data_IF_075582189338
#
_entry.id   IF_075582189338
#
_cell.length_a   1.000
_cell.length_b   1.000
_cell.length_c   1.000
_cell.angle_alpha   90.00
_cell.angle_beta   90.00
_cell.angle_gamma   90.00
#
_symmetry.space_group_name_H-M   'P 1'
#
loop_
_entity.id
_entity.type
_entity.pdbx_description
1 polymer ?
#
# COMPACT_ATOMS: atom_id res chain seq x y z
N UNK A 1 -25.40 -58.81 -14.83
CA UNK A 1 -26.37 -57.86 -14.53
C UNK A 1 -26.65 -57.51 -13.27
N UNK A 2 -25.72 -56.15 -12.88
CA UNK A 2 -26.05 -54.82 -12.15
C UNK A 2 -25.28 -55.27 -9.95
N UNK A 3 -24.81 -54.02 -9.75
CA UNK A 3 -23.67 -53.72 -8.45
C UNK A 3 -22.82 -54.59 -8.48
N UNK A 4 -21.61 -53.79 -7.79
CA UNK A 4 -21.69 -52.35 -7.27
C UNK A 4 -20.52 -51.54 -7.75
N UNK A 5 -21.11 -50.17 -8.41
CA UNK A 5 -20.16 -48.46 -8.28
C UNK A 5 -20.54 -48.44 -6.84
N UNK A 6 -19.65 -47.97 -6.29
CA UNK A 6 -19.29 -47.24 -4.71
C UNK A 6 -17.76 -47.25 -3.86
N UNK A 7 -17.09 -47.64 -4.63
CA UNK A 7 -15.50 -46.88 -3.76
C UNK A 7 -15.12 -45.55 -3.77
N UNK A 8 -15.68 -44.71 -4.84
CA UNK A 8 -14.89 -43.94 -5.14
C UNK A 8 -15.52 -42.23 -4.63
N UNK A 9 -16.25 -42.33 -3.60
CA UNK A 9 -17.00 -41.53 -2.81
C UNK A 9 -16.48 -41.60 -1.12
N UNK A 10 -15.66 -42.19 -0.79
CA UNK A 10 -15.30 -42.06 1.09
C UNK A 10 -13.88 -41.13 0.63
N UNK A 11 -12.86 -41.21 0.21
CA UNK A 11 -11.66 -40.04 0.27
C UNK A 11 -12.20 -38.37 0.32
N UNK A 12 -13.01 -38.49 -0.25
CA UNK A 12 -13.96 -36.90 -0.35
C UNK A 12 -14.35 -36.43 0.02
N UNK A 13 -15.34 -37.18 1.32
CA UNK A 13 -15.87 -36.96 2.00
C UNK A 13 -15.39 -36.44 3.36
N UNK A 14 -13.88 -37.07 3.90
CA UNK A 14 -13.17 -37.29 4.74
C UNK A 14 -12.50 -35.82 4.63
N UNK A 15 -11.89 -35.12 3.37
CA UNK A 15 -11.44 -33.39 3.40
C UNK A 15 -12.44 -32.68 3.57
N UNK A 16 -13.77 -32.93 2.87
CA UNK A 16 -14.64 -31.93 3.38
C UNK A 16 -15.46 -31.84 4.64
N UNK A 17 -15.37 -32.98 5.44
CA UNK A 17 -15.79 -33.09 6.89
C UNK A 17 -15.23 -32.35 7.76
N UNK A 18 -13.34 -32.36 7.32
CA UNK A 18 -12.40 -31.51 7.73
C UNK A 18 -12.53 -30.05 8.09
N UNK A 19 -12.94 -29.61 7.07
CA UNK A 19 -13.02 -28.18 6.47
C UNK A 19 -14.48 -27.58 7.49
N UNK A 20 -15.15 -28.81 7.73
CA UNK A 20 -16.76 -28.41 8.08
C UNK A 20 -16.81 -28.30 9.73
N UNK A 21 -15.64 -29.03 10.26
CA UNK A 21 -15.43 -28.89 11.41
C UNK A 21 -14.58 -27.86 12.05
N UNK A 22 -13.97 -26.91 11.22
CA UNK A 22 -12.80 -26.28 11.80
C UNK A 22 -14.04 -24.83 12.10
N UNK A 23 -15.44 -24.89 11.94
CA UNK A 23 -15.99 -23.41 12.44
C UNK A 23 -16.46 -23.29 13.58
N UNK A 24 -16.48 -23.97 14.62
CA UNK A 24 -16.11 -23.39 16.14
C UNK A 24 -15.16 -24.21 16.66
N UNK A 25 -14.58 -23.01 17.61
CA UNK A 25 -12.85 -23.91 18.72
C UNK A 25 -12.08 -23.13 17.79
N UNK A 26 -11.46 -22.44 17.99
CA UNK A 26 -10.10 -21.84 18.02
C UNK A 26 -9.45 -21.43 19.12
N UNK A 27 -9.00 -23.15 19.76
CA UNK A 27 -8.25 -23.30 20.98
C UNK A 27 -7.26 -24.45 21.06
N UNK A 28 -8.42 -25.64 20.70
CA UNK A 28 -7.14 -26.99 20.85
C UNK A 28 -6.27 -27.61 19.86
N UNK A 29 -5.49 -26.71 18.76
CA UNK A 29 -5.18 -27.27 17.65
C UNK A 29 -3.70 -27.51 18.11
N UNK A 30 -3.00 -26.90 19.51
CA UNK A 30 -1.86 -27.41 19.87
C UNK A 30 -1.24 -28.74 20.59
N UNK A 31 -2.51 -29.66 20.61
CA UNK A 31 -2.14 -30.53 21.39
C UNK A 31 -1.82 -31.88 20.44
N UNK A 32 -1.75 -31.58 18.99
CA UNK A 32 -2.17 -33.18 18.30
C UNK A 32 -0.50 -33.19 17.35
N UNK A 33 0.04 -32.19 17.69
CA UNK A 33 1.48 -31.97 16.64
C UNK A 33 2.86 -33.55 17.09
N UNK A 34 2.34 -34.04 18.24
CA UNK A 34 2.69 -35.28 18.92
C UNK A 34 2.34 -36.74 18.10
N UNK A 35 1.01 -36.31 17.38
CA UNK A 35 0.54 -37.51 16.86
C UNK A 35 0.69 -37.70 15.40
N UNK A 36 0.83 -36.78 14.65
CA UNK A 36 0.97 -36.34 13.37
C UNK A 36 2.91 -37.04 12.89
N UNK A 37 3.85 -37.32 14.00
CA UNK A 37 5.07 -37.54 13.59
C UNK A 37 5.00 -39.09 13.81
N UNK A 38 4.09 -39.85 14.34
CA UNK A 38 4.76 -41.16 14.31
C UNK A 38 3.59 -42.09 12.70
N UNK A 39 2.95 -40.74 12.59
CA UNK A 39 2.25 -41.27 11.38
C UNK A 39 3.28 -41.48 10.05
N UNK A 40 4.25 -40.46 10.16
CA UNK A 40 5.19 -40.22 9.15
C UNK A 40 6.42 -41.79 9.10
N UNK A 41 5.93 -41.69 9.89
CA UNK A 41 7.41 -43.23 10.21
C UNK A 41 7.24 -44.41 9.45
N UNK A 42 6.40 -44.75 9.63
CA UNK A 42 5.34 -46.19 9.55
C UNK A 42 4.76 -46.36 7.95
N UNK A 43 4.93 -45.42 6.91
CA UNK A 43 4.71 -45.88 5.87
C UNK A 43 6.22 -45.26 4.82
N UNK A 44 6.69 -45.71 4.32
CA UNK A 44 7.78 -45.53 2.85
C UNK A 44 7.01 -45.44 2.17
N UNK A 45 7.12 -44.05 1.67
CA UNK A 45 6.31 -43.83 1.19
C UNK A 45 8.02 -42.64 0.09
N UNK A 46 7.78 -43.52 -1.04
CA UNK A 46 9.53 -43.03 -2.02
C UNK A 46 9.29 -41.79 -2.80
N UNK A 47 10.48 -41.04 -2.10
CA UNK A 47 10.50 -39.19 -2.12
C UNK A 47 10.55 -38.65 -3.73
N UNK A 48 9.85 -39.54 -5.00
CA UNK A 48 10.01 -39.53 -6.27
C UNK A 48 8.86 -38.56 -6.38
N UNK A 49 7.36 -38.44 -6.16
CA UNK A 49 6.41 -37.97 -6.56
C UNK A 49 6.69 -36.19 -6.03
N UNK A 50 7.37 -35.76 -5.09
CA UNK A 50 6.86 -34.67 -4.74
C UNK A 50 8.09 -33.44 -5.49
N UNK A 51 8.56 -34.11 -6.23
CA UNK A 51 9.64 -32.97 -7.31
C UNK A 51 9.37 -31.81 -7.57
N UNK A 52 7.51 -31.67 -8.12
CA UNK A 52 6.93 -30.63 -8.27
C UNK A 52 6.20 -29.81 -6.94
N UNK A 53 6.24 -30.55 -6.20
CA UNK A 53 5.34 -29.88 -5.47
C UNK A 53 6.40 -28.56 -4.39
N UNK A 54 6.28 -27.23 -4.92
CA UNK A 54 7.12 -26.48 -3.99
C UNK A 54 6.14 -26.79 -2.48
N UNK A 55 6.78 -27.01 -1.38
CA UNK A 55 6.45 -27.31 -0.29
C UNK A 55 6.21 -25.96 0.27
N UNK A 56 4.69 -25.59 0.44
CA UNK A 56 4.62 -24.63 0.78
C UNK A 56 4.14 -24.04 2.86
N UNK A 57 4.43 -23.17 2.73
CA UNK A 57 4.60 -23.28 4.45
C UNK A 57 3.14 -22.87 5.03
N UNK A 58 2.62 -23.24 5.82
CA UNK A 58 1.42 -23.41 6.62
C UNK A 58 0.99 -21.83 7.26
N UNK A 59 1.83 -20.88 6.92
CA UNK A 59 1.46 -19.53 6.79
C UNK A 59 0.85 -18.51 5.58
N UNK A 60 1.05 -19.51 4.42
CA UNK A 60 0.74 -18.82 3.25
C UNK A 60 1.76 -17.65 2.77
N UNK A 61 2.56 -17.76 3.20
CA UNK A 61 3.73 -16.65 2.85
C UNK A 61 4.50 -17.51 1.11
N UNK A 62 4.54 -16.33 0.34
CA UNK A 62 5.06 -17.49 -1.27
C UNK A 62 6.82 -17.06 -0.74
N UNK A 63 7.77 -17.60 -0.39
CA UNK A 63 9.41 -17.56 -0.43
C UNK A 63 9.53 -18.26 -1.95
N UNK A 64 10.73 -17.19 -2.30
CA UNK A 64 11.19 -16.77 -3.61
C UNK A 64 12.77 -17.40 -2.97
N UNK A 65 13.35 -18.67 -3.51
CA UNK A 65 14.91 -18.73 -3.53
C UNK A 65 15.19 -17.87 -4.02
N UNK A 66 16.67 -17.39 -3.79
CA UNK A 66 17.69 -16.95 -4.37
C UNK A 66 18.19 -17.36 -5.56
N UNK A 67 18.17 -16.75 -6.27
CA UNK A 67 18.69 -17.20 -7.95
C UNK A 67 17.73 -18.15 -8.74
N UNK A 68 16.39 -18.24 -8.20
CA UNK A 68 15.14 -18.68 -8.50
C UNK A 68 14.88 -17.77 -9.52
N UNK A 69 14.15 -18.08 -10.98
CA UNK A 69 13.93 -17.59 -12.15
C UNK A 69 12.41 -17.15 -12.47
N UNK A 70 11.99 -16.32 -12.17
CA UNK A 70 10.19 -15.84 -12.06
C UNK A 70 9.78 -15.53 -13.56
N UNK A 71 8.88 -16.12 -14.33
CA UNK A 71 8.20 -15.41 -15.48
C UNK A 71 9.41 -15.15 -16.65
N UNK A 72 10.15 -16.62 -16.47
CA UNK A 72 11.13 -17.01 -17.50
C UNK A 72 12.49 -15.44 -17.75
N UNK A 73 11.87 -14.37 -17.22
CA UNK A 73 12.84 -13.26 -17.30
C UNK A 73 13.64 -12.93 -15.78
N UNK A 74 13.23 -12.98 -14.83
CA UNK A 74 13.60 -11.99 -13.17
C UNK A 74 14.08 -13.27 -12.76
N UNK A 75 15.60 -13.18 -12.69
CA UNK A 75 16.30 -13.52 -11.51
C UNK A 75 16.20 -13.10 -9.49
N UNK A 76 15.86 -13.81 -9.01
CA UNK A 76 15.56 -12.99 -7.71
C UNK A 76 16.77 -13.24 -7.29
N UNK A 77 17.32 -11.75 -6.36
CA UNK A 77 18.74 -11.50 -5.95
C UNK A 77 18.64 -11.52 -4.35
N UNK A 78 17.59 -10.97 -3.62
CA UNK A 78 17.62 -10.86 -2.50
C UNK A 78 16.20 -10.55 -2.29
N UNK A 79 15.89 -10.40 -0.97
CA UNK A 79 14.81 -10.28 -0.10
C UNK A 79 14.65 -9.12 0.49
N UNK A 80 14.09 -7.96 -0.11
CA UNK A 80 13.85 -6.83 0.42
C UNK A 80 13.02 -6.37 1.53
N UNK A 81 12.03 -6.82 1.73
CA UNK A 81 11.33 -6.83 3.04
C UNK A 81 10.03 -7.48 3.20
N UNK A 82 9.57 -7.54 4.33
CA UNK A 82 8.14 -8.19 4.77
C UNK A 82 6.75 -7.82 5.18
N UNK A 83 5.66 -7.79 4.23
CA UNK A 83 4.74 -6.28 4.35
C UNK A 83 3.75 -7.63 5.06
N UNK A 84 2.65 -7.37 4.89
CA UNK A 84 1.71 -7.74 5.68
C UNK A 84 0.91 -8.76 4.42
N UNK A 85 1.06 -8.50 3.68
CA UNK A 85 0.38 -9.36 2.26
C UNK A 85 0.91 -10.35 1.63
N UNK A 86 2.81 -10.26 1.91
CA UNK A 86 3.65 -11.22 1.47
C UNK A 86 4.71 -10.79 1.33
N UNK A 87 6.38 -11.56 0.38
CA UNK A 87 7.47 -10.69 0.39
C UNK A 87 7.60 -10.27 -0.68
N UNK A 88 8.57 -9.08 -0.61
CA UNK A 88 8.74 -8.06 -1.66
C UNK A 88 10.51 -8.48 -1.86
N UNK A 89 11.08 -8.76 -3.07
CA UNK A 89 12.24 -9.39 -3.32
C UNK A 89 13.02 -8.04 -4.53
N UNK A 90 14.20 -8.23 -4.50
CA UNK A 90 15.05 -7.56 -5.64
C UNK A 90 15.32 -8.39 -6.83
N UNK A 91 14.51 -7.93 -7.60
CA UNK A 91 15.26 -9.04 -9.06
C UNK A 91 16.25 -8.49 -10.09
N UNK A 92 16.89 -9.21 -10.87
CA UNK A 92 17.12 -9.01 -11.92
C UNK A 92 17.08 -9.81 -12.82
N UNK A 93 16.53 -8.72 -14.56
CA UNK A 93 16.42 -8.97 -15.59
C UNK A 93 17.34 -9.89 -16.27
N UNK A 94 17.23 -10.84 -16.95
CA UNK A 94 18.58 -11.89 -17.05
C UNK A 94 19.31 -11.66 -18.28
N UNK A 95 18.31 -11.07 -19.29
CA UNK A 95 18.41 -10.49 -20.70
C UNK A 95 19.52 -8.99 -20.24
N UNK A 96 18.97 -8.30 -19.71
CA UNK A 96 19.34 -6.77 -19.71
C UNK A 96 20.19 -6.27 -18.50
N UNK A 97 20.12 -7.31 -17.33
CA UNK A 97 20.59 -7.15 -16.17
C UNK A 97 19.71 -5.75 -15.34
N UNK A 98 19.29 -5.20 -15.90
CA UNK A 98 17.95 -4.20 -15.13
C UNK A 98 17.31 -4.75 -13.80
N UNK A 99 17.40 -4.22 -12.63
CA UNK A 99 16.93 -4.46 -11.35
C UNK A 99 15.69 -3.55 -10.68
N UNK A 100 14.72 -4.57 -10.62
CA UNK A 100 13.33 -4.67 -10.58
C UNK A 100 13.17 -5.05 -9.00
N UNK A 101 11.70 -4.37 -8.59
CA UNK A 101 11.32 -5.36 -6.86
C UNK A 101 10.04 -6.37 -8.18
N UNK A 102 10.26 -7.36 -7.26
CA UNK A 102 9.12 -8.26 -7.34
C UNK A 102 8.21 -8.27 -6.14
N UNK A 103 7.06 -8.13 -6.12
CA UNK A 103 6.16 -8.64 -5.22
C UNK A 103 5.22 -9.76 -5.31
N UNK A 104 5.12 -10.53 -4.65
CA UNK A 104 4.52 -11.99 -4.44
C UNK A 104 3.34 -12.66 -3.49
N UNK A 105 2.21 -13.28 -3.78
CA UNK A 105 1.22 -13.08 -2.70
C UNK A 105 0.47 -14.68 -3.01
N UNK A 106 0.09 -15.03 -2.00
CA UNK A 106 -0.51 -16.69 -2.16
C UNK A 106 -2.01 -16.59 -2.99
N UNK A 107 -2.54 -17.31 -3.89
CA UNK A 107 -3.76 -17.13 -4.74
C UNK A 107 -4.54 -18.24 -3.49
N UNK A 108 -3.78 -18.84 -1.97
CA UNK A 108 -4.99 -19.89 -1.24
C UNK A 108 -5.26 -18.89 -0.30
N UNK A 109 -4.82 -17.75 0.04
CA UNK A 109 -5.21 -16.95 1.13
C UNK A 109 -6.65 -16.70 1.80
N UNK A 110 -7.69 -16.92 2.13
CA UNK A 110 -9.00 -16.75 2.32
C UNK A 110 -9.18 -15.00 2.54
N UNK A 111 -9.86 -14.28 1.13
CA UNK A 111 -10.44 -13.32 1.06
C UNK A 111 -9.56 -12.75 0.01
N UNK A 112 -8.89 -13.89 -0.99
CA UNK A 112 -8.07 -13.38 -2.06
C UNK A 112 -7.15 -12.75 -1.62
N UNK A 113 -5.93 -12.15 -2.74
CA UNK A 113 -4.76 -11.92 -2.92
C UNK A 113 -5.14 -10.22 -3.67
N UNK A 114 -4.65 -9.42 -2.66
CA UNK A 114 -4.87 -8.12 -3.09
C UNK A 114 -3.96 -7.39 -4.22
N UNK A 115 -2.87 -7.82 -4.30
CA UNK A 115 -1.94 -8.17 -5.97
C UNK A 115 -2.66 -7.38 -7.32
N UNK A 116 -3.79 -8.12 -7.27
CA UNK A 116 -4.71 -8.01 -8.45
C UNK A 116 -5.02 -6.12 -8.27
N UNK A 117 -5.87 -5.94 -7.47
CA UNK A 117 -5.81 -4.49 -7.09
C UNK A 117 -4.81 -3.53 -7.41
N UNK A 118 -3.80 -3.82 -6.97
CA UNK A 118 -2.32 -2.82 -7.15
C UNK A 118 -1.92 -3.28 -8.51
N UNK A 119 -1.89 -4.00 -8.82
CA UNK A 119 -1.90 -3.87 -10.73
C UNK A 119 -2.57 -3.49 -11.45
N UNK A 120 -4.22 -3.64 -11.15
CA UNK A 120 -4.76 -2.83 -11.65
C UNK A 120 -4.57 -1.21 -11.55
N UNK A 121 -4.64 -0.38 -10.09
CA UNK A 121 -4.38 0.68 -10.06
C UNK A 121 -2.88 1.08 -10.40
N UNK A 122 -2.01 0.12 -10.79
CA UNK A 122 -0.48 0.30 -11.28
C UNK A 122 -1.11 1.00 -12.88
N UNK A 123 -2.17 -0.23 -13.62
CA UNK A 123 -1.75 0.09 -15.24
C UNK A 123 -2.53 1.00 -15.37
N UNK A 124 -3.54 1.68 -14.44
CA UNK A 124 -4.09 3.14 -14.79
C UNK A 124 -3.42 4.14 -14.61
N UNK A 125 -2.16 4.10 -13.75
CA UNK A 125 -1.40 5.08 -13.10
C UNK A 125 0.01 5.20 -14.26
N UNK A 126 -0.24 4.01 -15.16
CA UNK A 126 1.09 4.21 -16.37
C UNK A 126 0.99 5.43 -16.97
N UNK A 127 2.91 5.86 -16.95
CA UNK A 127 3.29 6.80 -17.55
C UNK A 127 3.16 8.03 -16.29
N UNK A 128 2.70 7.87 -15.33
CA UNK A 128 2.79 9.18 -14.53
C UNK A 128 4.08 8.81 -13.28
N UNK A 129 5.00 10.42 -13.46
CA UNK A 129 5.66 9.89 -12.71
C UNK A 129 5.92 9.37 -11.27
N UNK A 130 5.11 9.86 -10.37
CA UNK A 130 5.09 9.58 -8.91
C UNK A 130 5.02 8.10 -8.22
N UNK A 131 5.02 7.24 -8.90
CA UNK A 131 3.77 5.85 -8.99
C UNK A 131 5.29 5.02 -10.06
N UNK A 132 5.04 3.46 -9.44
CA UNK A 132 5.47 2.64 -10.14
C UNK A 132 5.30 2.06 -11.05
N UNK A 133 6.50 2.04 -12.48
CA UNK A 133 5.70 1.42 -13.30
C UNK A 133 6.02 -0.21 -13.19
N UNK A 134 4.58 -0.44 -13.70
CA UNK A 134 4.42 -1.92 -13.91
C UNK A 134 5.22 -2.57 -14.85
N UNK A 135 6.18 -3.66 -15.15
CA UNK A 135 7.17 -3.81 -15.96
C UNK A 135 6.63 -5.31 -16.23
N UNK A 136 5.74 -6.39 -15.32
CA UNK A 136 5.64 -7.32 -15.54
C UNK A 136 4.37 -7.90 -14.43
N UNK A 137 3.04 -8.43 -14.82
CA UNK A 137 2.64 -9.40 -13.76
C UNK A 137 2.20 -10.79 -14.64
N UNK A 138 1.90 -11.69 -13.38
CA UNK A 138 1.14 -12.70 -13.79
C UNK A 138 0.96 -13.73 -12.25
N UNK A 139 -0.42 -14.41 -12.87
CA UNK A 139 -1.18 -15.69 -11.91
C UNK A 139 -0.76 -17.08 -12.25
N UNK A 140 -0.01 -17.63 -11.19
CA UNK A 140 -0.14 -19.11 -11.78
C UNK A 140 -0.94 -20.05 -10.99
N UNK A 141 -0.70 -20.75 -11.01
CA UNK A 141 -1.61 -22.12 -10.22
C UNK A 141 -1.46 -21.31 -8.13
N UNK A 142 -0.91 -21.81 -7.76
CA UNK A 142 0.11 -21.06 -6.29
C UNK A 142 0.12 -20.09 -5.82
N UNK A 143 0.51 -18.93 -6.80
CA UNK A 143 0.70 -17.87 -6.17
C UNK A 143 0.55 -16.57 -7.31
N UNK A 144 0.59 -15.41 -7.24
CA UNK A 144 0.11 -14.68 -7.72
C UNK A 144 1.78 -13.39 -7.93
N UNK A 145 2.28 -12.85 -8.99
CA UNK A 145 3.28 -11.86 -8.82
C UNK A 145 3.06 -10.90 -9.84
N UNK A 146 3.94 -9.68 -8.93
CA UNK A 146 4.24 -8.32 -10.12
C UNK A 146 5.77 -7.91 -9.70
N UNK A 147 5.77 -7.73 -10.89
CA UNK A 147 7.47 -6.92 -11.11
C UNK A 147 7.43 -5.71 -11.71
N UNK A 148 7.50 -4.45 -10.79
CA UNK A 148 7.69 -3.10 -10.87
C UNK A 148 8.71 -2.28 -10.89
N UNK A 149 8.82 -1.15 -10.36
CA UNK A 149 10.30 -0.20 -10.80
C UNK A 149 10.80 -0.46 -8.97
N UNK A 150 12.05 -0.45 -8.99
CA UNK A 150 12.78 -0.89 -8.02
C UNK A 150 13.01 0.98 -7.43
N UNK A 151 12.76 0.94 -6.08
CA UNK A 151 12.81 2.27 -5.90
C UNK A 151 14.21 2.16 -4.49
N UNK A 152 14.89 3.36 -3.96
CA UNK A 152 15.41 3.59 -3.02
C UNK A 152 14.88 3.54 -1.45
N UNK A 153 15.05 3.79 -0.72
CA UNK A 153 14.52 4.03 1.11
C UNK A 153 13.76 4.56 0.97
N UNK A 154 12.29 4.40 1.86
CA UNK A 154 11.61 4.43 2.05
C UNK A 154 11.51 5.65 2.92
N UNK A 155 10.81 7.03 3.54
CA UNK A 155 10.56 8.44 4.08
C UNK A 155 10.64 7.40 5.90
N UNK A 156 10.33 6.64 6.58
CA UNK A 156 10.10 5.83 7.73
C UNK A 156 11.72 5.77 7.97
N UNK A 157 12.53 5.57 6.72
CA UNK A 157 13.98 4.85 6.88
C UNK A 157 15.20 5.99 6.79
N UNK A 158 14.58 7.43 6.37
CA UNK A 158 15.33 8.55 6.27
C UNK A 158 14.94 9.88 6.90
N UNK A 159 13.52 9.81 7.46
CA UNK A 159 13.32 10.73 8.40
C UNK A 159 13.11 10.11 10.08
N UNK A 160 14.13 11.13 10.95
CA UNK A 160 14.29 11.09 11.79
C UNK A 160 13.09 10.79 12.87
N UNK A 161 12.86 9.97 13.56
CA UNK A 161 12.08 9.61 14.46
C UNK A 161 11.39 10.82 15.62
N UNK A 162 12.43 11.42 15.69
CA UNK A 162 12.67 12.22 16.83
C UNK A 162 11.64 13.82 15.81
N UNK A 163 11.57 13.86 14.52
CA UNK A 163 11.19 14.82 14.17
C UNK A 163 11.46 16.68 14.14
N UNK A 164 12.88 16.23 13.60
CA UNK A 164 13.71 17.41 13.46
C UNK A 164 14.26 17.91 12.14
N UNK A 165 13.50 17.57 11.15
CA UNK A 165 13.23 17.78 9.24
C UNK A 165 13.42 18.98 9.28
N UNK A 166 14.38 19.93 8.26
CA UNK A 166 13.68 21.34 8.11
C UNK A 166 12.51 21.33 7.32
N UNK A 167 11.75 22.50 7.70
CA UNK A 167 11.42 23.33 7.09
C UNK A 167 11.45 23.15 5.19
N UNK A 168 12.60 23.26 4.95
CA UNK A 168 12.59 22.88 3.16
C UNK A 168 12.50 22.06 2.89
N UNK A 169 13.04 20.65 3.85
CA UNK A 169 12.58 19.73 3.48
C UNK A 169 11.18 19.12 3.44
N UNK A 170 10.51 19.19 4.66
CA UNK A 170 9.14 19.30 4.69
C UNK A 170 8.38 19.70 4.02
N UNK A 171 8.06 20.94 3.24
CA UNK A 171 7.24 21.12 2.00
C UNK A 171 7.75 20.39 0.76
N UNK A 172 9.15 20.38 0.60
CA UNK A 172 9.34 19.61 -0.63
C UNK A 172 8.60 18.09 -0.53
N UNK A 173 8.92 17.57 0.45
CA UNK A 173 8.08 16.20 0.60
C UNK A 173 6.69 16.83 0.61
N UNK A 174 6.50 17.45 0.95
CA UNK A 174 4.54 17.32 0.82
C UNK A 174 4.16 17.90 -0.43
N UNK A 175 4.77 18.46 -1.01
CA UNK A 175 4.66 18.46 -2.70
C UNK A 175 4.38 17.00 -3.34
N UNK A 176 5.30 16.44 -3.46
CA UNK A 176 5.54 15.13 -4.17
C UNK A 176 4.87 14.71 -3.54
N UNK A 177 4.35 13.86 -2.20
CA UNK A 177 3.13 13.30 -1.54
C UNK A 177 1.97 14.15 -2.42
N UNK A 178 1.77 15.40 -2.37
CA UNK A 178 0.30 15.80 -2.81
C UNK A 178 0.32 15.34 -4.35
N UNK A 179 0.92 15.36 -4.79
CA UNK A 179 1.22 15.13 -5.94
C UNK A 179 1.13 13.61 -6.65
N UNK A 180 1.62 12.96 -6.35
CA UNK A 180 1.46 11.49 -5.84
C UNK A 180 -0.18 10.94 -5.33
N UNK A 181 -0.65 11.49 -4.21
CA UNK A 181 -2.14 11.35 -4.01
C UNK A 181 -2.94 12.09 -5.27
N UNK A 182 -2.20 12.86 -5.57
CA UNK A 182 -3.31 13.42 -6.80
C UNK A 182 -3.77 12.92 -8.08
N UNK A 183 -2.59 12.42 -8.17
CA UNK A 183 -2.85 11.56 -9.60
C UNK A 183 -3.33 9.94 -9.21
N UNK A 184 -3.32 9.60 -8.08
CA UNK A 184 -4.25 8.47 -7.70
C UNK A 184 -5.48 8.56 -7.69
N UNK A 185 -5.82 10.26 -7.19
CA UNK A 185 -7.32 10.28 -7.14
C UNK A 185 -7.81 10.38 -8.87
N UNK A 186 -7.01 11.23 -9.30
CA UNK A 186 -7.54 11.57 -10.61
C UNK A 186 -7.82 10.26 -11.67
N UNK A 187 -7.12 9.39 -11.05
CA UNK A 187 -7.70 7.49 -11.74
C UNK A 187 -8.36 6.76 -11.08
N UNK A 188 -9.24 7.86 -10.00
CA UNK A 188 -10.20 7.28 -9.44
C UNK A 188 -10.07 5.82 -8.46
N UNK A 189 -9.29 6.49 -7.60
CA UNK A 189 -8.74 5.27 -6.40
C UNK A 189 -8.75 6.45 -4.94
N UNK A 190 -8.25 5.87 -4.20
CA UNK A 190 -7.98 6.37 -2.86
C UNK A 190 -7.24 5.43 -2.24
N UNK A 191 -5.84 5.69 -1.71
CA UNK A 191 -4.49 5.23 -1.25
C UNK A 191 -5.56 4.33 0.31
N UNK A 192 -5.98 5.38 1.38
CA UNK A 192 -5.94 4.68 2.43
C UNK A 192 -4.89 3.86 3.51
N UNK A 193 -3.48 4.05 2.92
CA UNK A 193 -2.91 3.92 3.76
C UNK A 193 -1.42 4.78 3.74
N UNK A 194 -1.92 6.26 3.44
CA UNK A 194 -0.19 7.06 3.32
C UNK A 194 0.13 7.08 4.69
N UNK A 195 1.94 6.40 4.57
CA UNK A 195 2.75 6.38 5.35
C UNK A 195 3.87 6.56 5.40
N UNK A 196 4.98 6.92 6.20
CA UNK A 196 6.24 7.31 5.51
C UNK A 196 7.08 6.06 4.79
N UNK A 197 6.43 4.69 5.55
CA UNK A 197 7.09 3.40 5.02
C UNK A 197 6.39 2.98 3.70
N UNK A 198 5.54 3.57 2.96
CA UNK A 198 4.58 3.52 1.63
C UNK A 198 5.39 5.00 0.86
N UNK A 199 5.77 5.60 1.05
CA UNK A 199 6.56 7.06 0.24
C UNK A 199 8.07 6.33 0.11
N UNK A 200 8.51 6.46 -0.77
CA UNK A 200 10.38 6.14 -1.42
C UNK A 200 10.44 7.15 -2.27
N UNK A 201 11.95 7.21 -2.45
CA UNK A 201 12.66 7.86 -2.92
C UNK A 201 13.32 7.41 -4.57
N UNK A 202 13.57 7.91 -4.86
CA UNK A 202 14.22 7.50 -6.46
C UNK A 202 15.51 6.44 -5.91
N UNK A 203 16.25 5.69 -6.77
CA UNK A 203 17.35 5.33 -5.99
C UNK A 203 18.76 6.13 -6.57
N UNK A 204 18.41 6.74 -7.58
CA UNK A 204 19.85 7.53 -8.42
C UNK A 204 19.91 8.83 -9.09
N UNK A 205 20.76 9.03 -8.99
CA UNK A 205 20.63 10.78 -9.56
C UNK A 205 19.53 11.82 -9.19
N UNK A 206 18.58 11.94 -10.23
CA UNK A 206 17.65 13.28 -10.23
C UNK A 206 16.23 12.54 -9.24
N UNK A 207 16.21 11.21 -9.65
CA UNK A 207 15.41 10.55 -9.26
C UNK A 207 15.27 10.07 -7.36
N UNK A 208 16.22 10.13 -7.19
CA UNK A 208 16.44 10.04 -5.42
C UNK A 208 16.06 11.47 -4.74
N UNK A 209 15.85 12.17 -5.35
CA UNK A 209 15.37 13.43 -4.95
C UNK A 209 13.58 13.71 -4.95
N UNK A 210 13.16 12.65 -5.51
CA UNK A 210 11.58 12.60 -5.95
C UNK A 210 11.22 11.46 -5.04
N UNK A 211 9.97 11.94 -3.93
CA UNK A 211 8.93 10.99 -3.08
C UNK A 211 8.40 10.44 -4.04
N UNK A 212 7.82 8.82 -4.02
CA UNK A 212 7.04 8.30 -5.01
C UNK A 212 5.85 7.39 -3.72
N UNK A 213 4.76 7.32 -4.67
CA UNK A 213 3.61 6.69 -3.35
C UNK A 213 3.69 5.24 -4.22
N UNK A 214 3.66 4.34 -3.06
CA UNK A 214 3.43 2.76 -3.38
C UNK A 214 2.65 2.28 -2.47
N UNK A 215 2.58 0.60 -2.34
CA UNK A 215 1.74 -0.19 -1.47
C UNK A 215 0.26 0.47 -1.61
N UNK A 216 -0.53 0.15 -3.16
CA UNK A 216 -2.20 0.19 -3.48
C UNK A 216 -3.04 -1.46 -2.85
N UNK A 217 -2.19 -2.02 -1.95
CA UNK A 217 -3.45 -3.01 -1.58
C UNK A 217 -4.34 -2.60 -0.38
N UNK A 218 -4.80 -1.35 -0.06
CA UNK A 218 -5.44 -0.49 0.35
C UNK A 218 -6.19 0.04 -0.10
N UNK A 219 -5.76 0.22 -1.58
CA UNK A 219 -6.60 1.40 -2.20
C UNK A 219 -8.00 0.71 -2.57
N UNK A 220 -8.97 1.68 -2.65
CA UNK A 220 -10.25 1.74 -3.33
C UNK A 220 -10.69 2.64 -4.17
N UNK A 221 -11.58 1.74 -5.64
CA UNK A 221 -12.54 3.16 -6.15
C UNK A 221 -13.09 3.56 -5.75
N UNK A 222 -13.03 5.13 -5.51
CA UNK A 222 -14.47 5.68 -5.26
C UNK A 222 -15.21 6.16 -6.23
N UNK A 223 -14.96 6.37 -7.17
CA UNK A 223 -15.72 6.23 -8.56
C UNK A 223 -16.66 5.05 -9.17
N UNK A 224 -17.56 5.37 -9.79
CA UNK A 224 -17.99 4.20 -11.09
C UNK A 224 -18.31 4.96 -12.42
N UNK A 225 -17.57 4.29 -13.02
CA UNK A 225 -17.73 4.60 -14.94
C UNK A 225 -18.60 3.84 -15.20
N UNK A 226 -20.12 4.54 -16.08
CA UNK A 226 -20.77 3.91 -16.27
C UNK A 226 -21.21 4.16 -17.95
N UNK A 227 -21.37 4.63 -18.97
CA UNK A 227 -21.79 4.68 -20.13
C UNK A 227 -21.10 6.10 -19.92
N UNK A 228 -20.08 6.31 -20.28
CA UNK A 228 -18.94 7.87 -20.36
C UNK A 228 -19.20 8.58 -19.03
N UNK A 229 -20.06 8.14 -17.92
CA UNK A 229 -20.55 8.99 -16.71
C UNK A 229 -19.53 8.74 -15.65
N UNK A 230 -19.01 9.50 -14.94
CA UNK A 230 -18.46 9.05 -13.74
C UNK A 230 -19.13 9.68 -12.39
N UNK A 231 -19.16 8.43 -11.77
CA UNK A 231 -20.25 9.56 -10.32
C UNK A 231 -19.19 8.47 -8.84
N UNK A 232 -19.33 9.53 -7.90
CA UNK A 232 -19.02 8.91 -6.68
C UNK A 232 -19.80 8.05 -5.70
N UNK A 233 -19.10 7.01 -5.91
CA UNK A 233 -19.91 5.94 -4.76
C UNK A 233 -20.53 6.04 -3.94
N UNK A 234 -21.55 5.32 -3.55
CA UNK A 234 -22.24 5.71 -2.08
C UNK A 234 -21.54 5.20 -1.13
N UNK A 235 -21.30 5.82 -0.29
CA UNK A 235 -20.24 5.79 1.02
C UNK A 235 -21.33 4.64 2.03
N UNK A 236 -20.51 3.56 2.19
CA UNK A 236 -20.65 2.76 2.96
C UNK A 236 -21.03 2.90 4.62
N UNK A 237 -22.47 2.28 5.06
CA UNK A 237 -22.22 3.33 6.43
C UNK A 237 -21.21 2.64 7.75
N UNK A 238 -20.90 1.69 7.34
CA UNK A 238 -20.17 0.79 8.71
C UNK A 238 -18.69 0.15 7.88
N UNK A 239 -17.27 0.69 7.93
CA UNK A 239 -16.39 0.51 7.01
C UNK A 239 -15.32 -0.41 8.20
N UNK A 240 -14.88 -1.34 7.94
CA UNK A 240 -13.57 -2.27 8.82
C UNK A 240 -12.43 -1.14 8.55
N UNK A 241 -12.10 -1.09 9.78
CA UNK A 241 -11.09 -0.64 9.81
C UNK A 241 -9.70 -0.83 8.67
N UNK A 242 -9.25 -0.03 8.21
CA UNK A 242 -7.66 -1.00 7.76
C UNK A 242 -7.07 0.16 7.39
N UNK A 243 -5.80 0.24 7.28
CA UNK A 243 -4.90 1.07 7.48
C UNK A 243 -3.85 1.30 8.72
N UNK A 244 -2.87 2.21 8.71
CA UNK A 244 -2.31 2.11 9.74
C UNK A 244 -2.40 3.76 10.74
N UNK A 245 -3.26 2.60 12.08
CA UNK A 245 -3.44 3.70 12.86
C UNK A 245 -2.95 5.32 13.20
N UNK A 246 -2.00 4.93 13.63
CA UNK A 246 -0.79 6.38 13.36
C UNK A 246 -1.14 7.45 12.24
N UNK A 247 -1.57 6.97 11.27
CA UNK A 247 -1.49 8.08 10.11
C UNK A 247 -2.78 8.25 9.58
N UNK A 248 -4.14 7.24 9.67
CA UNK A 248 -5.56 7.27 9.34
C UNK A 248 -6.03 8.41 9.60
N UNK A 249 -6.89 8.83 9.25
CA UNK A 249 -8.01 9.93 9.38
C UNK A 249 -8.66 9.76 10.71
N UNK A 250 -9.47 10.87 11.42
CA UNK A 250 -10.45 10.48 12.56
C UNK A 250 -11.73 10.05 12.03
N UNK A 251 -12.28 10.29 10.57
CA UNK A 251 -12.62 9.55 10.23
C UNK A 251 -12.62 7.59 9.62
N UNK A 252 -11.31 7.51 9.51
CA UNK A 252 -11.20 6.50 9.10
C UNK A 252 -11.49 5.48 10.47
N UNK A 253 -11.20 6.25 12.00
CA UNK A 253 -11.34 5.34 13.01
C UNK A 253 -12.86 5.72 13.73
N UNK A 254 -13.29 6.40 13.30
CA UNK A 254 -14.89 6.44 13.24
C UNK A 254 -15.35 5.37 12.62
N UNK A 255 -14.74 4.48 11.55
CA UNK A 255 -15.57 3.32 10.68
C UNK A 255 -16.18 3.96 9.43
N UNK A 256 -15.74 5.37 9.09
CA UNK A 256 -16.46 5.95 7.90
C UNK A 256 -16.32 5.68 6.79
N UNK A 257 -16.39 5.95 5.61
CA UNK A 257 -15.62 5.25 4.42
C UNK A 257 -14.78 6.64 3.85
N UNK A 258 -13.36 5.66 3.78
CA UNK A 258 -12.84 7.05 3.05
C UNK A 258 -12.66 7.20 2.21
N UNK A 259 -12.78 8.83 1.57
CA UNK A 259 -12.63 9.28 0.75
C UNK A 259 -11.32 10.13 0.56
N UNK A 260 -11.64 10.90 -0.74
CA UNK A 260 -10.10 11.80 -0.43
C UNK A 260 -9.38 12.55 0.70
N UNK A 261 -10.45 13.54 1.30
CA UNK A 261 -9.90 14.35 2.09
C UNK A 261 -8.75 12.97 2.94
N UNK A 262 -9.24 11.83 3.55
CA UNK A 262 -8.52 11.15 4.48
C UNK A 262 -7.03 10.72 3.69
N UNK A 263 -6.47 10.48 2.63
CA UNK A 263 -5.37 10.68 2.40
C UNK A 263 -4.86 11.70 2.55
N UNK A 264 -5.47 12.68 2.45
CA UNK A 264 -4.54 14.23 2.60
C UNK A 264 -4.25 14.87 4.18
N UNK A 265 -5.52 14.01 4.74
CA UNK A 265 -5.09 14.19 6.26
C UNK A 265 -4.14 13.11 6.43
N UNK A 266 -3.82 12.07 6.12
CA UNK A 266 -2.64 11.29 6.30
C UNK A 266 -1.28 11.96 6.03
N UNK A 267 -1.33 12.52 4.73
CA UNK A 267 -0.40 13.49 4.44
C UNK A 267 0.07 14.54 5.28
N UNK A 268 -0.86 14.99 5.98
CA UNK A 268 -0.48 16.21 6.90
C UNK A 268 0.08 15.75 8.06
N UNK A 269 -0.30 14.58 8.84
CA UNK A 269 0.19 14.08 10.11
C UNK A 269 1.76 13.47 9.73
N UNK A 270 1.92 12.98 8.51
CA UNK A 270 3.47 12.52 7.75
C UNK A 270 4.05 13.79 8.10
N UNK A 271 3.70 15.25 7.65
CA UNK A 271 4.36 16.93 7.62
C UNK A 271 4.61 16.75 9.20
N UNK A 272 3.52 16.67 9.88
CA UNK A 272 3.83 17.12 11.18
C UNK A 272 4.87 16.46 11.87
N UNK A 273 4.47 14.75 11.62
CA UNK A 273 5.64 14.08 12.34
C UNK A 273 7.28 14.31 12.04
N UNK A 274 7.34 15.27 10.51
CA UNK A 274 9.05 15.38 10.19
C UNK A 274 9.15 16.54 11.10
N UNK A 275 8.18 17.28 12.04
CA UNK A 275 8.34 18.32 12.76
C UNK A 275 8.43 18.50 14.04
N UNK A 276 7.99 17.18 14.50
CA UNK A 276 8.09 17.09 16.20
C UNK A 276 7.17 15.61 15.95
N UNK A 277 6.98 15.54 17.63
CA UNK A 277 6.44 13.88 17.99
C UNK A 277 4.90 14.32 17.70
N UNK A 278 3.97 12.97 16.84
CA UNK A 278 2.93 13.38 17.05
C UNK A 278 1.78 12.51 18.35
N UNK A 279 0.89 13.89 18.75
CA UNK A 279 0.26 13.55 20.27
C UNK A 279 0.21 12.43 20.63
N UNK A 280 -0.16 11.42 19.39
CA UNK A 280 -0.54 10.52 20.04
C UNK A 280 0.69 8.73 19.60
N UNK A 281 1.81 9.45 19.50
CA UNK A 281 2.96 8.22 18.96
C UNK A 281 3.36 7.40 19.64
N UNK A 282 3.13 7.38 21.55
CA UNK A 282 3.40 6.37 22.16
C UNK A 282 1.74 5.51 22.54
N UNK A 283 0.91 5.88 21.40
CA UNK A 283 -0.63 5.13 21.71
C UNK A 283 -0.42 3.75 20.93
N UNK A 284 -0.62 2.64 21.41
CA UNK A 284 -1.43 1.45 20.84
C UNK A 284 -2.59 1.18 20.58
N UNK A 285 -3.81 1.62 21.12
CA UNK A 285 -5.02 1.30 21.30
C UNK A 285 -5.92 2.18 20.28
N UNK A 286 -6.01 1.75 19.02
CA UNK A 286 -6.94 2.35 17.77
C UNK A 286 -7.41 3.61 18.49
N UNK A 287 -8.84 3.05 19.16
CA UNK A 287 -9.66 3.81 20.16
C UNK A 287 -9.42 5.32 20.47
N UNK A 288 -8.24 4.87 21.35
CA UNK A 288 -7.67 5.85 22.07
C UNK A 288 -6.60 7.10 21.37
N UNK A 289 -6.07 6.33 20.09
CA UNK A 289 -5.43 6.98 18.94
C UNK A 289 -6.43 8.10 18.54
N UNK A 290 -7.81 7.59 18.19
CA UNK A 290 -8.78 8.07 17.51
C UNK A 290 -9.45 8.88 18.49
N UNK A 291 -9.76 8.89 19.30
CA UNK A 291 -9.51 10.27 20.36
C UNK A 291 -8.73 11.61 20.76
N UNK A 292 -7.22 10.98 20.89
CA UNK A 292 -6.48 11.66 21.15
C UNK A 292 -6.52 12.81 19.79
N UNK A 293 -6.39 12.33 18.33
CA UNK A 293 -6.62 12.72 17.58
C UNK A 293 -7.93 13.65 17.14
N UNK A 294 -8.97 13.46 18.02
CA UNK A 294 -9.99 14.16 17.65
C UNK A 294 -10.10 15.61 18.32
N UNK A 295 -9.38 15.43 19.77
CA UNK A 295 -9.65 16.27 20.62
C UNK A 295 -7.99 17.12 20.10
N UNK A 296 -7.05 16.76 19.79
CA UNK A 296 -5.99 17.59 19.03
C UNK A 296 -6.37 18.88 18.60
N UNK A 297 -5.89 19.82 18.34
CA UNK A 297 -6.11 20.89 17.99
C UNK A 297 -4.99 21.62 17.15
N UNK A 298 -5.62 21.97 15.81
CA UNK A 298 -4.61 21.66 14.75
C UNK A 298 -3.48 22.53 15.32
N UNK A 299 -3.59 23.90 15.83
CA UNK A 299 -2.22 24.60 16.47
C UNK A 299 -1.31 24.09 17.20
N UNK A 300 -1.39 22.84 17.66
CA UNK A 300 -0.98 21.78 18.30
C UNK A 300 -0.33 21.24 17.66
N UNK A 301 -0.99 20.50 17.07
CA UNK A 301 -0.44 19.17 16.13
C UNK A 301 0.52 20.74 14.96
N UNK A 302 0.26 21.06 14.29
CA UNK A 302 1.31 22.12 13.72
C UNK A 302 2.26 22.99 14.17
N UNK A 303 2.58 22.85 15.55
CA UNK A 303 3.16 24.13 16.04
C UNK A 303 4.64 23.94 16.09
N UNK A 304 5.21 23.33 15.32
CA UNK A 304 6.50 23.26 15.16
C UNK A 304 6.71 23.22 13.28
N UNK A 305 5.33 23.96 12.54
CA UNK A 305 5.25 23.83 11.27
C UNK A 305 4.97 24.85 10.46
N UNK A 306 5.12 25.36 9.33
CA UNK A 306 4.49 26.41 8.93
C UNK A 306 3.17 26.86 8.94
N UNK A 307 2.93 27.96 9.57
CA UNK A 307 1.65 28.35 9.45
C UNK A 307 0.92 27.85 8.12
N UNK A 308 1.31 27.71 7.25
CA UNK A 308 0.32 27.13 5.76
C UNK A 308 0.03 25.68 6.13
N UNK A 309 0.26 25.05 7.08
CA UNK A 309 0.14 23.66 7.63
C UNK A 309 -1.63 23.52 8.46
N UNK A 310 -1.83 24.79 8.73
CA UNK A 310 -2.84 25.06 9.84
C UNK A 310 -4.01 25.53 8.77
N UNK A 311 -3.51 26.39 7.45
CA UNK A 311 -4.07 27.01 6.36
C UNK A 311 -4.96 25.41 5.66
N UNK A 312 -3.93 24.25 5.00
CA UNK A 312 -3.98 23.49 4.34
C UNK A 312 -5.15 22.50 6.04
N UNK A 313 -5.36 22.91 6.98
CA UNK A 313 -5.85 21.72 7.75
C UNK A 313 -7.42 22.11 7.94
N UNK A 314 -7.66 23.32 7.69
CA UNK A 314 -8.62 24.44 8.08
C UNK A 314 -9.18 24.12 6.55
N UNK A 315 -8.81 24.17 5.29
CA UNK A 315 -9.06 23.82 4.13
C UNK A 315 -9.99 22.24 4.22
N UNK A 316 -8.91 21.21 4.65
CA UNK A 316 -8.97 19.78 5.25
C UNK A 316 -10.62 19.39 6.05
N UNK A 317 -10.79 20.44 7.02
CA UNK A 317 -11.37 19.98 8.06
C UNK A 317 -12.95 20.60 7.64
N UNK A 318 -13.07 21.37 6.25
CA UNK A 318 -14.15 22.38 5.54
C UNK A 318 -14.86 20.58 4.40
N UNK A 319 -13.75 19.64 4.02
CA UNK A 319 -14.49 18.65 3.16
C UNK A 319 -15.14 17.51 3.86
N UNK A 320 -15.86 16.85 2.78
CA UNK A 320 -16.22 15.89 3.10
C UNK A 320 -16.24 14.52 1.96
N UNK A 321 -17.04 13.89 2.19
CA UNK A 321 -16.44 12.70 1.30
C UNK A 321 -16.90 13.14 -0.18
N UNK A 322 -17.97 13.47 -0.58
CA UNK A 322 -18.15 13.93 -2.06
C UNK A 322 -17.38 15.00 -2.22
N UNK A 323 -17.06 16.11 -1.51
CA UNK A 323 -15.95 17.29 -1.96
C UNK A 323 -14.82 16.50 -2.18
N UNK A 324 -14.34 17.71 -3.91
CA UNK A 324 -13.18 17.12 -3.97
C UNK A 324 -12.11 18.48 -3.56
N UNK A 325 -11.28 17.98 -3.18
CA UNK A 325 -10.02 18.63 -2.58
C UNK A 325 -9.79 19.68 -3.66
N UNK A 326 -8.99 20.58 -3.34
CA UNK A 326 -8.37 21.72 -3.91
C UNK A 326 -7.27 21.22 -3.67
N UNK A 327 -6.48 20.84 -4.72
CA UNK A 327 -5.16 20.48 -4.29
C UNK A 327 -3.92 21.34 -4.91
N UNK A 328 -4.43 22.40 -5.63
CA UNK A 328 -4.00 23.59 -6.07
C UNK A 328 -3.85 24.68 -5.33
N UNK A 329 -4.12 24.93 -4.33
CA UNK A 329 -4.49 25.48 -2.86
C UNK A 329 -3.12 25.09 -2.04
N UNK A 330 -3.44 23.94 -2.02
CA UNK A 330 -3.26 22.67 -1.05
C UNK A 330 -1.02 23.43 -1.12
N UNK A 331 -1.21 23.02 -2.77
CA UNK A 331 0.12 23.47 -3.17
C UNK A 331 0.44 24.80 -3.25
N UNK A 332 -0.23 25.72 -3.49
CA UNK A 332 0.43 27.40 -3.50
C UNK A 332 0.55 27.62 -2.00
N UNK A 333 0.05 26.86 -0.83
CA UNK A 333 -0.02 26.81 0.14
C UNK A 333 1.99 26.67 0.73
N UNK A 334 2.08 25.30 0.25
CA UNK A 334 3.41 25.08 0.32
C UNK A 334 4.62 25.33 -0.60
N UNK A 335 3.86 25.95 -1.76
CA UNK A 335 4.96 26.98 -2.62
C UNK A 335 5.62 27.94 -1.96
N UNK A 336 4.43 28.80 -1.17
CA UNK A 336 4.47 30.02 -0.25
C UNK A 336 5.95 30.02 0.38
N UNK A 337 5.45 28.85 0.98
CA UNK A 337 6.87 28.73 2.20
C UNK A 337 7.83 28.60 1.76
N UNK A 338 8.42 27.82 0.30
CA UNK A 338 9.73 27.77 -0.32
C UNK A 338 9.78 29.37 -0.83
N UNK A 339 9.11 30.09 -1.34
CA UNK A 339 9.27 31.05 -1.88
C UNK A 339 10.02 32.40 -0.69
N UNK A 340 8.90 32.24 0.06
CA UNK A 340 9.50 33.34 0.90
C UNK A 340 10.63 33.16 1.83
N UNK A 341 11.00 31.89 2.21
CA UNK A 341 12.24 31.09 2.42
C UNK A 341 13.72 31.06 1.07
N UNK A 342 13.35 31.63 0.41
CA UNK A 342 14.51 31.30 -0.84
C UNK A 342 14.57 29.62 -1.14
N UNK A 343 13.91 28.97 -0.69
CA UNK A 343 14.04 27.25 -1.02
C UNK A 343 14.15 27.02 -2.13
N UNK A 344 15.22 26.92 -3.01
CA UNK A 344 14.94 26.83 -4.65
C UNK A 344 14.48 24.93 -4.79
N UNK A 345 14.11 24.72 -5.46
CA UNK A 345 13.55 23.96 -6.59
C UNK A 345 14.68 23.78 -7.57
N UNK A 346 15.16 22.40 -6.89
CA UNK A 346 16.08 21.75 -8.61
C UNK A 346 14.70 22.02 -9.75
N UNK A 347 15.16 23.30 -10.54
CA UNK A 347 14.20 23.85 -11.46
C UNK A 347 13.93 22.72 -12.71
N UNK A 348 14.20 21.83 -12.74
CA UNK A 348 13.93 21.50 -14.13
C UNK A 348 12.80 20.65 -14.47
N UNK A 349 12.11 19.77 -13.12
CA UNK A 349 11.32 19.09 -13.07
C UNK A 349 9.60 19.49 -12.73
N UNK A 350 9.64 20.58 -12.04
CA UNK A 350 8.45 21.22 -11.63
C UNK A 350 8.24 21.93 -14.01
N UNK A 351 9.28 22.96 -13.51
CA UNK A 351 8.65 23.92 -14.85
C UNK A 351 8.17 22.49 -15.91
N UNK A 352 8.89 21.33 -16.36
CA UNK A 352 8.49 20.09 -17.39
C UNK A 352 7.29 19.74 -17.18
N UNK A 353 6.61 19.21 -16.06
CA UNK A 353 5.10 18.78 -15.18
C UNK A 353 4.22 19.73 -14.62
N UNK A 354 4.59 21.05 -14.44
CA UNK A 354 4.14 22.30 -14.02
C UNK A 354 4.25 23.29 -14.98
N UNK A 355 4.48 23.10 -16.54
CA UNK A 355 4.34 24.39 -17.72
C UNK A 355 3.09 23.82 -18.32
N UNK A 356 2.24 24.65 -17.63
CA UNK A 356 1.31 24.96 -18.19
C UNK A 356 -0.02 24.51 -18.58
N UNK A 357 0.15 23.34 -19.32
CA UNK A 357 -0.77 22.24 -20.10
C UNK A 357 -1.62 21.23 -19.38
N UNK A 358 -0.46 20.90 -18.20
CA UNK A 358 -1.59 19.74 -17.48
C UNK A 358 -2.36 20.23 -16.31
N UNK A 359 -1.88 21.52 -15.56
CA UNK A 359 -3.22 22.16 -15.00
C UNK A 359 -4.41 22.56 -15.43
N UNK A 360 -4.08 23.24 -16.97
CA UNK A 360 -5.49 24.40 -17.07
C UNK A 360 -6.09 23.11 -18.55
N UNK A 361 -5.65 21.51 -18.64
CA UNK A 361 -6.23 20.95 -19.19
C UNK A 361 -7.02 20.00 -18.67
N UNK A 362 -7.22 20.10 -17.14
CA UNK A 362 -7.76 19.27 -16.15
C UNK A 362 -8.98 19.95 -15.44
N UNK A 363 -9.07 21.28 -15.96
CA UNK A 363 -10.31 22.13 -15.04
C UNK A 363 -11.59 21.97 -15.47
N UNK A 364 -11.53 21.46 -17.20
CA UNK A 364 -12.84 21.31 -17.53
C UNK A 364 -13.70 19.26 -17.77
N UNK A 365 -13.10 19.01 -17.10
CA UNK A 365 -13.78 17.52 -16.50
C UNK A 365 -14.39 17.25 -15.24
#
# INVERSE_FOLDING_TARGET
MTMHCLEDRFSLAVVYLICFIGLKFGSLLLRSRKQLRRLEKDEGIHDEAFAGFKVMSADGVIRLKRGEVIGKRWQVIEKLGEGGCGYVYKVKNIKTGAKAALKAESNLILGGSVLKLEVQVLKRLAGRMHVAELLQSARKETYSYMVMTLFGRSLNTLLPRSGHTSVSTQVRVGIHILYGIKQLHEVGYVHRDVKPANLLVGRRGREARIVHLLDFGLAREYVIRNSGTVKIRVPRTNTLFRGTARYCSVNAHMRGEQGRPDDLWSMAYVLAEMRGVLPWDKLTNKNEIGQIKKNTLDSVLFSNSPKQLLDIATHLRSLNYYTRPDYFQIYKDLESVMEASGFRYIRQYLKTAITYQVFLTIQKC
#
